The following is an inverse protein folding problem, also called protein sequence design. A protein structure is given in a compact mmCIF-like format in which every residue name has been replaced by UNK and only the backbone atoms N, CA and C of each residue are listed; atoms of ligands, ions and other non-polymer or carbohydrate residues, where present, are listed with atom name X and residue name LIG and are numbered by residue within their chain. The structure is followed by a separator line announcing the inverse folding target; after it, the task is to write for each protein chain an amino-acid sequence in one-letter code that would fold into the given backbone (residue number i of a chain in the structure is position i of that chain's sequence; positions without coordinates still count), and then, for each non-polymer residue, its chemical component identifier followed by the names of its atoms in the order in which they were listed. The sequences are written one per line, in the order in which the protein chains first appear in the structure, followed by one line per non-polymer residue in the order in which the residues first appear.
data_IF_570639077391
#
_entry.id   IF_570639077391
#
_cell.length_a   1.000
_cell.length_b   1.000
_cell.length_c   1.000
_cell.angle_alpha   90.00
_cell.angle_beta   90.00
_cell.angle_gamma   90.00
#
_symmetry.space_group_name_H-M   'P 1'
#
loop_
_entity.id
_entity.type
_entity.pdbx_description
1 polymer ?
#
# COMPACT_ATOMS: atom_id res chain seq x y z
N UNK A 1 7.11 13.61 -58.36
CA UNK A 1 5.98 14.23 -57.34
C UNK A 1 6.13 13.32 -56.10
N UNK A 2 7.24 13.97 -55.21
CA UNK A 2 7.83 13.26 -54.15
C UNK A 2 6.60 13.30 -52.61
N UNK A 3 6.06 12.68 -52.33
CA UNK A 3 5.29 12.43 -50.97
C UNK A 3 6.63 12.62 -49.67
N UNK A 4 6.26 13.61 -49.20
CA UNK A 4 7.59 13.31 -47.64
C UNK A 4 5.83 13.42 -46.80
N UNK A 5 6.61 12.12 -45.68
CA UNK A 5 5.57 11.99 -44.97
C UNK A 5 6.54 12.39 -44.01
N UNK A 6 5.44 13.29 -43.24
CA UNK A 6 5.55 14.42 -41.44
C UNK A 6 5.33 12.71 -40.74
N UNK A 7 6.31 12.46 -39.92
CA UNK A 7 6.20 11.32 -38.75
C UNK A 7 6.60 12.54 -37.67
N UNK A 8 4.78 12.63 -36.82
CA UNK A 8 4.41 13.16 -35.60
C UNK A 8 5.76 12.40 -34.61
N UNK A 9 6.62 13.25 -34.55
CA UNK A 9 7.36 13.50 -32.92
C UNK A 9 7.11 14.39 -31.60
N UNK A 10 6.46 13.55 -30.93
CA UNK A 10 6.28 14.73 -29.67
C UNK A 10 5.09 15.38 -29.65
N UNK A 11 4.22 15.34 -28.51
CA UNK A 11 4.64 15.24 -26.83
C UNK A 11 4.10 14.03 -26.31
N UNK A 12 5.00 13.55 -25.18
CA UNK A 12 4.30 13.08 -24.56
C UNK A 12 3.98 13.74 -23.49
N UNK A 13 2.95 14.43 -23.04
CA UNK A 13 1.97 14.92 -22.03
C UNK A 13 2.02 13.97 -21.26
N UNK A 14 3.23 13.92 -20.29
CA UNK A 14 3.60 14.82 -19.02
C UNK A 14 2.66 15.10 -18.30
N UNK A 15 2.36 14.29 -16.88
CA UNK A 15 0.95 14.70 -16.19
C UNK A 15 0.45 14.15 -16.31
N UNK A 16 -0.56 12.92 -16.23
CA UNK A 16 -1.97 12.86 -16.16
C UNK A 16 -2.78 13.33 -15.19
N UNK A 17 -3.63 14.58 -16.13
CA UNK A 17 -4.37 15.42 -15.03
C UNK A 17 -4.96 14.91 -13.40
N UNK A 18 -5.26 13.80 -13.23
CA UNK A 18 -5.68 13.58 -12.09
C UNK A 18 -4.87 13.08 -10.50
N UNK A 19 -3.66 13.42 -10.46
CA UNK A 19 -2.98 13.99 -9.53
C UNK A 19 -3.03 15.08 -9.02
N UNK A 20 -3.54 16.19 -9.53
CA UNK A 20 -3.50 17.56 -9.35
C UNK A 20 -4.59 17.93 -7.94
N UNK A 21 -5.28 16.74 -7.46
CA UNK A 21 -5.94 16.39 -6.37
C UNK A 21 -5.71 15.76 -4.82
N UNK A 22 -4.39 15.13 -5.42
CA UNK A 22 -3.67 14.74 -3.98
C UNK A 22 -2.91 15.01 -3.34
N UNK A 23 -2.40 15.40 -1.98
CA UNK A 23 -1.80 15.82 -1.14
C UNK A 23 0.02 15.28 -1.68
N UNK A 24 0.82 16.13 -1.13
CA UNK A 24 1.72 15.64 -1.18
C UNK A 24 2.08 14.51 -0.29
N UNK A 25 1.48 14.22 0.67
CA UNK A 25 1.44 13.08 2.01
C UNK A 25 0.87 11.62 1.64
N UNK A 26 -0.18 11.54 0.51
CA UNK A 26 -1.13 10.83 -0.26
C UNK A 26 0.07 10.25 -1.16
N UNK A 27 0.71 11.24 -2.19
CA UNK A 27 1.36 10.72 -3.42
C UNK A 27 2.70 10.09 -2.45
N UNK A 28 3.03 10.84 -1.25
CA UNK A 28 4.42 9.98 -0.94
C UNK A 28 4.33 9.10 -0.33
N UNK A 29 2.38 8.32 0.79
CA UNK A 29 2.22 6.94 0.92
C UNK A 29 2.33 6.38 0.06
N UNK A 30 1.49 6.51 -1.46
CA UNK A 30 1.30 5.49 -2.62
C UNK A 30 2.63 4.90 -2.84
N UNK A 31 3.78 5.88 -2.91
CA UNK A 31 4.84 5.40 -3.46
C UNK A 31 5.46 4.06 -2.42
N UNK A 32 5.55 4.22 -0.98
CA UNK A 32 6.18 3.73 -0.29
C UNK A 32 5.55 1.99 -0.68
N UNK A 33 4.42 2.08 -1.20
CA UNK A 33 3.59 0.86 -1.15
C UNK A 33 4.83 -0.31 -2.01
N UNK A 34 4.79 -1.40 -1.13
CA UNK A 34 6.09 -1.96 -1.82
C UNK A 34 7.07 -2.24 -0.36
N UNK A 35 7.36 -1.13 -0.02
CA UNK A 35 8.31 -1.42 1.45
C UNK A 35 7.96 -2.55 2.32
N UNK A 36 8.91 -2.45 3.40
CA UNK A 36 8.95 -3.62 4.46
C UNK A 36 8.69 -2.67 5.73
N UNK A 37 8.08 -3.23 6.30
CA UNK A 37 7.69 -2.35 7.78
C UNK A 37 7.77 -3.63 9.02
N UNK A 38 7.57 -2.77 10.00
CA UNK A 38 7.43 -3.42 11.26
C UNK A 38 6.20 -3.19 11.95
N UNK A 39 5.80 -3.47 12.66
CA UNK A 39 4.50 -3.10 13.19
C UNK A 39 5.09 -2.58 15.30
N UNK A 40 5.07 -1.39 15.28
CA UNK A 40 5.25 -0.97 17.08
C UNK A 40 4.51 -0.83 17.56
N UNK A 41 2.75 -0.89 17.56
CA UNK A 41 2.18 -0.10 18.47
C UNK A 41 0.97 -1.82 18.74
N UNK A 42 0.54 -1.70 20.09
CA UNK A 42 0.12 -3.25 20.55
C UNK A 42 -0.72 -3.40 19.56
N UNK A 43 -1.43 -4.57 18.97
CA UNK A 43 -2.96 -4.61 18.03
C UNK A 43 -3.04 -6.14 17.80
N UNK A 44 -4.17 -5.80 18.24
CA UNK A 44 -4.82 -7.45 17.80
C UNK A 44 -5.84 -7.52 16.88
N UNK A 45 -5.92 -8.42 15.98
CA UNK A 45 -6.84 -8.78 14.65
C UNK A 45 -7.52 -9.70 14.95
N UNK A 46 -8.75 -10.12 14.13
CA UNK A 46 -9.60 -11.19 14.54
C UNK A 46 -10.02 -11.54 13.32
N UNK A 47 -9.81 -11.29 11.89
CA UNK A 47 -10.09 -11.75 10.59
C UNK A 47 -9.70 -12.74 10.16
N UNK A 48 -8.50 -13.30 10.72
CA UNK A 48 -8.05 -13.86 10.44
C UNK A 48 -8.08 -15.35 10.44
N UNK A 49 -8.32 -16.20 9.46
CA UNK A 49 -9.16 -17.59 8.99
C UNK A 49 -8.68 -18.58 9.69
N UNK A 50 -9.27 -18.86 10.69
CA UNK A 50 -9.61 -19.93 11.49
C UNK A 50 -8.36 -19.70 12.46
N UNK A 51 -7.92 -18.50 13.09
CA UNK A 51 -6.76 -17.91 13.89
C UNK A 51 -7.83 -17.10 14.81
N UNK A 52 -7.92 -17.53 15.97
CA UNK A 52 -9.26 -15.99 16.67
C UNK A 52 -8.83 -15.43 16.56
N UNK A 53 -7.53 -14.91 17.56
CA UNK A 53 -6.76 -13.68 17.96
C UNK A 53 -5.55 -14.03 17.55
N UNK A 54 -4.63 -12.36 16.81
CA UNK A 54 -3.27 -12.24 16.23
C UNK A 54 -2.62 -10.69 16.78
N UNK A 55 -1.68 -11.01 17.59
CA UNK A 55 -0.86 -10.05 18.26
C UNK A 55 0.15 -9.53 17.09
N UNK A 56 0.13 -8.42 16.59
CA UNK A 56 0.37 -8.37 15.39
C UNK A 56 2.29 -7.43 15.73
N UNK A 57 1.92 -7.21 17.19
CA UNK A 57 3.12 -6.39 17.59
C UNK A 57 4.50 -6.72 17.75
N UNK A 58 5.06 -6.46 16.56
CA UNK A 58 6.79 -6.42 16.20
C UNK A 58 6.77 -7.51 15.22
N UNK A 59 5.45 -7.82 14.71
CA UNK A 59 5.50 -8.09 13.33
C UNK A 59 5.75 -7.55 12.61
N UNK A 60 6.79 -8.33 11.53
CA UNK A 60 7.37 -7.78 9.88
C UNK A 60 6.04 -7.86 8.39
N UNK A 61 5.68 -7.21 7.70
CA UNK A 61 4.75 -6.88 6.23
C UNK A 61 5.24 -6.24 5.49
N UNK A 62 4.67 -6.79 4.73
CA UNK A 62 4.74 -5.74 3.06
C UNK A 62 3.85 -5.22 2.94
N UNK A 63 4.14 -3.58 2.72
CA UNK A 63 3.19 -2.92 2.54
C UNK A 63 2.45 -3.37 0.92
N UNK A 64 1.06 -3.39 0.80
CA UNK A 64 0.45 -3.69 -0.37
C UNK A 64 -0.24 -2.70 -0.91
N UNK A 65 -0.71 -2.01 -0.24
CA UNK A 65 -1.65 -0.73 -0.28
C UNK A 65 -2.01 0.56 -0.21
N UNK A 66 -2.32 1.49 -0.48
CA UNK A 66 -2.84 2.46 0.17
C UNK A 66 -4.33 3.22 -0.19
N UNK A 67 -5.66 2.86 0.48
CA UNK A 67 -6.64 2.60 0.41
C UNK A 67 -7.37 3.97 0.89
N UNK A 68 -6.60 5.05 1.36
CA UNK A 68 -7.00 6.69 1.24
C UNK A 68 -7.29 6.95 -0.44
N UNK A 69 -7.06 6.22 -1.62
CA UNK A 69 -6.75 6.91 -2.84
C UNK A 69 -7.64 5.78 -3.73
N UNK A 70 -8.48 6.04 -4.06
CA UNK A 70 -9.34 4.70 -5.26
C UNK A 70 -9.18 5.46 -6.90
N UNK A 71 -8.72 5.03 -7.77
CA UNK A 71 -8.93 5.76 -9.11
C UNK A 71 -8.41 6.62 -9.00
N UNK A 72 -8.13 7.73 -8.38
CA UNK A 72 -7.31 9.16 -8.46
C UNK A 72 -8.18 9.55 -7.27
N UNK A 73 -9.20 9.28 -6.70
CA UNK A 73 -10.23 9.68 -5.93
C UNK A 73 -9.77 9.90 -4.55
N UNK A 74 -9.83 10.98 -3.30
CA UNK A 74 -9.63 10.39 -2.13
C UNK A 74 -10.78 9.85 -1.54
N UNK A 75 -10.57 9.08 -0.52
CA UNK A 75 -11.97 7.91 0.47
C UNK A 75 -11.05 8.43 1.64
N UNK A 76 -12.01 8.54 2.92
CA UNK A 76 -11.69 8.94 4.10
C UNK A 76 -11.79 7.39 4.89
N UNK A 77 -10.80 6.43 4.53
CA UNK A 77 -10.13 5.61 5.04
C UNK A 77 -9.47 5.92 6.54
N UNK A 78 -9.71 5.50 7.83
CA UNK A 78 -9.34 6.11 9.12
C UNK A 78 -7.66 5.10 8.82
N UNK A 79 -7.63 4.26 8.64
CA UNK A 79 -6.29 3.03 8.47
C UNK A 79 -5.94 2.96 6.71
N UNK A 80 -5.49 4.37 6.31
CA UNK A 80 -5.23 3.67 5.03
C UNK A 80 -4.14 2.83 4.62
N UNK A 81 -3.07 2.23 5.19
CA UNK A 81 -1.92 1.19 4.62
C UNK A 81 -2.61 0.04 4.89
N UNK A 82 -3.00 -0.64 3.83
CA UNK A 82 -3.09 -2.01 3.59
C UNK A 82 -2.07 -3.10 3.36
N UNK A 83 -1.40 -3.59 4.88
CA UNK A 83 -0.65 -4.40 4.69
C UNK A 83 -0.86 -6.26 4.95
N UNK A 84 0.16 -6.85 4.16
CA UNK A 84 0.31 -8.38 4.09
C UNK A 84 1.46 -8.59 5.17
N UNK A 85 0.66 -9.67 5.56
CA UNK A 85 1.20 -10.23 6.77
C UNK A 85 1.72 -11.56 6.20
N UNK A 86 2.99 -12.76 6.76
CA UNK A 86 3.02 -13.68 6.74
C UNK A 86 2.86 -14.42 8.24
N UNK A 87 2.09 -15.18 8.97
CA UNK A 87 2.66 -15.72 10.54
C UNK A 87 2.07 -17.01 10.53
N UNK A 88 3.12 -17.96 10.44
CA UNK A 88 3.05 -19.74 11.21
C UNK A 88 2.46 -20.17 12.07
N UNK A 89 1.05 -21.02 11.36
CA UNK A 89 0.36 -21.36 12.43
C UNK A 89 0.87 -22.96 12.46
N UNK A 90 0.65 -23.45 13.34
CA UNK A 90 1.29 -24.86 14.13
C UNK A 90 -0.11 -25.87 12.76
N UNK A 91 0.67 -27.03 12.79
CA UNK A 91 -0.06 -27.99 11.61
C UNK A 91 -0.91 -27.19 10.85
N UNK A 92 -0.83 -25.83 10.44
CA UNK A 92 -1.70 -25.48 8.85
C UNK A 92 -0.22 -25.23 7.84
N UNK A 93 0.81 -24.26 8.78
CA UNK A 93 1.78 -23.95 7.97
C UNK A 93 1.39 -21.99 7.73
N UNK A 94 2.22 -21.62 7.08
CA UNK A 94 2.36 -19.87 6.49
C UNK A 94 0.52 -19.23 6.07
N UNK A 95 0.21 -18.96 6.77
CA UNK A 95 -0.98 -18.27 6.48
C UNK A 95 -0.81 -16.67 6.25
N UNK A 96 -1.51 -16.26 5.30
CA UNK A 96 -1.64 -15.24 4.68
C UNK A 96 -2.44 -14.29 4.76
N UNK A 97 -2.41 -12.94 5.48
CA UNK A 97 -3.82 -11.97 5.95
C UNK A 97 -3.43 -10.61 5.58
N UNK A 98 -3.76 -9.90 5.72
CA UNK A 98 -3.94 -8.46 5.27
C UNK A 98 -4.64 -7.83 6.20
N UNK A 99 -3.95 -6.60 6.89
CA UNK A 99 -4.10 -5.45 8.14
C UNK A 99 -4.34 -3.90 7.68
N UNK A 100 -5.24 -3.54 8.30
CA UNK A 100 -5.47 -2.15 7.65
C UNK A 100 -4.66 -1.24 9.04
N UNK A 101 -3.72 -0.64 9.05
CA UNK A 101 -2.79 0.36 9.65
C UNK A 101 -3.17 1.68 9.84
N UNK A 102 -2.69 2.37 10.37
CA UNK A 102 -2.25 4.36 10.64
C UNK A 102 -0.46 3.95 10.53
N UNK A 103 -0.71 5.10 10.10
CA UNK A 103 0.95 5.77 9.90
C UNK A 103 1.77 5.43 11.26
N UNK A 104 0.87 6.05 12.38
CA UNK A 104 1.46 5.94 14.03
C UNK A 104 1.71 4.39 14.48
N UNK A 105 1.16 3.33 13.90
CA UNK A 105 1.22 2.15 14.39
C UNK A 105 1.98 1.20 13.89
N UNK A 106 2.76 1.83 12.93
CA UNK A 106 4.34 0.91 12.46
C UNK A 106 5.61 1.92 11.83
N UNK A 107 6.67 0.95 11.89
CA UNK A 107 8.11 2.28 10.67
C UNK A 107 8.37 1.43 9.38
N UNK A 108 8.84 2.03 8.70
CA UNK A 108 9.61 1.34 7.52
C UNK A 108 10.89 0.69 8.09
N UNK A 109 11.00 -0.45 7.41
CA UNK A 109 12.71 -0.97 7.57
C UNK A 109 13.10 -1.29 6.84
N UNK A 110 13.05 -1.06 5.48
CA UNK A 110 14.03 -0.28 4.50
C UNK A 110 14.29 1.28 4.64
N UNK A 111 15.33 1.26 5.55
CA UNK A 111 15.85 2.93 5.31
C UNK A 111 17.07 2.21 5.31
#
# INVERSE_FOLDING_TARGET
MTVRCDVATKTADSVNAEEAELSEEEIEAKAKVGSSIRVTAPLKVYHVNRVPEVDLEGMEGKLKDYVAVWKGKRISANLPYKVEFFKEVEGRGPVKFVAHLKDDEFEFVDT
#
